data_IF_270043895244
#
_entry.id   IF_270043895244
#
_cell.length_a   1.000
_cell.length_b   1.000
_cell.length_c   1.000
_cell.angle_alpha   90.00
_cell.angle_beta   90.00
_cell.angle_gamma   90.00
#
_symmetry.space_group_name_H-M   'P 1'
#
loop_
_entity.id
_entity.type
_entity.pdbx_description
1 polymer ?
#
# COMPACT_ATOMS: atom_id res chain seq x y z
N UNK A 1 -21.54 -3.66 16.39
CA UNK A 1 -20.98 -2.35 16.76
C UNK A 1 -20.35 -3.05 18.31
N UNK A 2 -18.69 -2.83 18.84
CA UNK A 2 -18.14 -3.26 19.59
C UNK A 2 -18.70 -3.03 20.82
N UNK A 3 -18.79 -3.84 21.60
CA UNK A 3 -19.35 -3.26 23.00
C UNK A 3 -18.20 -1.89 23.51
N UNK A 4 -19.12 -0.79 23.88
CA UNK A 4 -18.13 0.66 24.46
C UNK A 4 -17.12 0.57 25.15
N UNK A 5 -17.21 -0.43 25.85
CA UNK A 5 -16.08 -1.11 26.68
C UNK A 5 -14.60 -2.09 25.66
N UNK A 6 -14.83 -2.65 24.86
CA UNK A 6 -14.01 -3.46 23.66
C UNK A 6 -13.76 -1.93 22.81
N UNK A 7 -14.47 -0.91 22.18
CA UNK A 7 -13.94 -0.07 21.32
C UNK A 7 -13.08 0.83 22.75
N UNK A 8 -13.26 1.02 23.87
CA UNK A 8 -12.56 1.89 24.81
C UNK A 8 -10.90 1.25 25.03
N UNK A 9 -10.86 0.03 25.00
CA UNK A 9 -9.88 -0.89 25.25
C UNK A 9 -9.14 -0.84 23.50
N UNK A 10 -9.84 -1.50 22.63
CA UNK A 10 -8.81 -0.71 21.37
C UNK A 10 -8.28 0.37 21.11
N UNK A 11 -8.60 1.13 21.75
CA UNK A 11 -8.53 3.01 21.73
C UNK A 11 -7.16 2.88 22.56
N UNK A 12 -7.37 2.64 24.07
CA UNK A 12 -6.36 2.06 24.99
C UNK A 12 -5.17 1.48 24.28
N UNK A 13 -5.73 0.63 23.46
CA UNK A 13 -4.25 -0.35 22.82
C UNK A 13 -3.87 0.67 22.03
N UNK A 14 -4.45 0.96 20.99
CA UNK A 14 -3.70 2.49 19.84
C UNK A 14 -2.92 3.27 20.89
N UNK A 15 -3.39 3.95 21.46
CA UNK A 15 -2.10 4.79 22.39
C UNK A 15 -0.94 4.53 23.35
N UNK A 16 -1.62 2.94 23.51
CA UNK A 16 -0.18 2.58 23.95
C UNK A 16 1.07 2.23 22.96
N UNK A 17 0.75 2.53 21.87
CA UNK A 17 1.98 2.39 20.66
C UNK A 17 2.87 2.96 20.45
N UNK A 18 2.57 4.64 20.91
CA UNK A 18 3.50 5.57 21.08
C UNK A 18 2.74 6.37 20.73
N UNK A 19 3.75 7.24 20.50
CA UNK A 19 3.25 9.18 19.92
C UNK A 19 4.30 9.69 19.37
N UNK A 20 3.92 10.39 18.20
CA UNK A 20 4.86 11.40 17.23
C UNK A 20 5.46 12.53 18.16
N UNK A 21 6.35 12.63 19.02
CA UNK A 21 6.64 14.17 19.31
C UNK A 21 6.39 15.19 17.95
N UNK A 22 6.50 16.65 18.83
CA UNK A 22 6.06 17.89 18.15
C UNK A 22 7.67 17.82 17.66
N UNK A 23 8.74 17.78 17.51
CA UNK A 23 10.30 17.34 17.38
C UNK A 23 10.66 15.79 16.32
N UNK A 24 9.51 15.66 15.05
CA UNK A 24 10.29 15.25 14.29
C UNK A 24 10.26 13.20 14.56
N UNK A 25 10.44 12.68 16.04
CA UNK A 25 10.96 11.44 16.06
C UNK A 25 9.87 10.67 17.10
N UNK A 26 9.33 9.46 16.45
CA UNK A 26 8.39 8.24 17.11
C UNK A 26 9.25 7.94 18.43
N UNK A 27 8.05 8.22 19.32
CA UNK A 27 8.54 7.83 20.42
C UNK A 27 7.82 5.93 20.55
N UNK A 28 8.25 5.54 21.29
CA UNK A 28 7.91 4.47 21.84
C UNK A 28 7.06 4.25 23.04
N UNK A 29 5.68 3.71 23.17
CA UNK A 29 4.88 3.23 24.14
C UNK A 29 5.92 2.39 24.88
N UNK A 30 6.19 1.87 26.32
CA UNK A 30 6.59 1.00 27.08
C UNK A 30 6.05 -0.65 26.52
N UNK A 31 5.33 -0.30 25.85
CA UNK A 31 4.46 -2.04 25.90
C UNK A 31 4.29 -2.17 24.19
N UNK A 32 4.64 -1.54 23.51
CA UNK A 32 4.27 -1.45 22.09
C UNK A 32 3.86 -2.72 21.73
N UNK A 33 5.15 -3.41 22.09
CA UNK A 33 5.53 -4.50 21.37
C UNK A 33 3.66 -5.79 21.71
N UNK A 34 3.51 -5.65 22.77
CA UNK A 34 2.05 -6.36 23.73
C UNK A 34 1.42 -5.89 23.22
N UNK A 35 1.27 -4.67 23.03
CA UNK A 35 0.14 -3.52 22.68
C UNK A 35 -0.12 -4.17 21.24
N UNK A 36 0.73 -4.39 20.40
CA UNK A 36 0.77 -4.68 18.66
C UNK A 36 0.07 -5.77 19.14
N UNK A 37 0.67 -6.99 19.55
CA UNK A 37 0.30 -8.17 20.00
C UNK A 37 -1.19 -8.35 19.62
N UNK A 38 -1.67 -7.66 20.99
CA UNK A 38 -3.34 -7.55 21.41
C UNK A 38 -4.29 -6.92 20.03
N UNK A 39 -3.55 -5.63 19.25
CA UNK A 39 -4.21 -5.56 18.22
C UNK A 39 -4.82 -6.75 16.96
N UNK A 40 -3.47 -7.59 17.17
CA UNK A 40 -3.80 -8.97 15.95
C UNK A 40 -4.67 -9.42 16.45
N UNK A 41 -4.39 -9.89 18.01
CA UNK A 41 -5.58 -11.24 18.47
C UNK A 41 -6.83 -10.29 18.65
N UNK A 42 -7.36 -8.96 18.58
CA UNK A 42 -8.31 -8.54 18.47
C UNK A 42 -9.06 -8.42 16.80
N UNK A 43 -8.10 -8.47 15.77
CA UNK A 43 -8.55 -8.92 14.58
C UNK A 43 -8.80 -9.93 14.25
N UNK A 44 -8.19 -10.86 14.87
CA UNK A 44 -8.48 -12.69 15.06
C UNK A 44 -9.74 -12.43 15.07
N UNK A 45 -10.59 -11.79 15.87
CA UNK A 45 -11.82 -12.19 16.82
C UNK A 45 -13.13 -10.89 15.92
N UNK A 46 -12.19 -10.58 15.09
CA UNK A 46 -13.37 -9.38 14.17
C UNK A 46 -14.79 -10.13 14.00
N UNK A 47 -15.64 -9.45 13.91
CA UNK A 47 -17.14 -9.47 13.87
C UNK A 47 -17.55 -9.90 12.49
N UNK A 48 -18.41 -10.04 11.94
CA UNK A 48 -18.87 -10.25 10.63
C UNK A 48 -18.97 -8.88 9.63
N UNK A 49 -19.37 -7.68 10.90
CA UNK A 49 -18.86 -6.64 10.04
C UNK A 49 -17.34 -5.88 9.92
N UNK A 50 -16.70 -6.81 10.18
CA UNK A 50 -14.97 -6.29 10.72
C UNK A 50 -15.05 -4.95 11.30
N UNK A 51 -15.68 -4.37 12.37
CA UNK A 51 -15.70 -3.81 13.25
C UNK A 51 -14.45 -3.17 14.23
N UNK A 52 -13.87 -4.12 14.32
CA UNK A 52 -12.82 -3.69 14.90
C UNK A 52 -11.73 -2.91 13.82
N UNK A 53 -11.32 -3.91 12.56
CA UNK A 53 -10.95 -2.90 11.67
C UNK A 53 -11.04 -1.89 11.36
N UNK A 54 -12.48 -1.66 11.60
CA UNK A 54 -13.12 -0.33 10.90
C UNK A 54 -12.76 0.61 11.83
N UNK A 55 -12.55 0.67 13.18
CA UNK A 55 -11.98 1.49 14.24
C UNK A 55 -10.59 1.75 14.02
N UNK A 56 -9.68 0.51 14.03
CA UNK A 56 -8.48 1.00 13.86
C UNK A 56 -8.38 1.90 12.51
N UNK A 57 -8.83 1.36 11.10
CA UNK A 57 -8.93 2.70 10.31
C UNK A 57 -9.31 3.50 10.55
N UNK A 58 -10.94 3.82 11.46
CA UNK A 58 -10.97 5.49 11.83
C UNK A 58 -9.99 6.49 12.68
N UNK A 59 -8.86 5.48 13.14
CA UNK A 59 -7.52 5.78 13.99
C UNK A 59 -6.57 6.45 12.92
N UNK A 60 -6.41 5.70 11.66
CA UNK A 60 -5.07 5.75 10.94
C UNK A 60 -3.76 5.44 11.62
N UNK A 61 -4.36 4.34 12.21
CA UNK A 61 -2.77 3.65 13.23
C UNK A 61 -1.35 3.37 12.03
N UNK A 62 -1.97 2.91 11.29
CA UNK A 62 -1.02 2.51 9.73
C UNK A 62 0.07 3.95 9.67
N UNK A 63 -0.55 5.03 9.16
CA UNK A 63 0.36 6.15 9.16
C UNK A 63 0.91 6.66 10.31
N UNK A 64 -0.05 6.92 11.67
CA UNK A 64 0.58 7.37 12.77
C UNK A 64 1.22 6.90 13.81
N UNK A 65 1.38 5.27 13.65
CA UNK A 65 1.98 4.54 14.47
C UNK A 65 2.81 3.46 13.65
N UNK A 66 2.28 2.47 12.59
CA UNK A 66 2.47 1.54 12.40
C UNK A 66 4.13 1.68 11.31
N UNK A 67 3.79 2.79 10.11
CA UNK A 67 4.87 2.80 9.49
C UNK A 67 6.14 3.71 9.66
N UNK A 68 6.05 4.77 11.14
CA UNK A 68 6.73 5.24 12.10
C UNK A 68 7.64 4.57 12.54
N UNK A 69 7.20 3.57 13.23
CA UNK A 69 7.62 1.84 14.48
C UNK A 69 8.45 1.56 13.16
N UNK A 70 7.89 1.16 12.17
CA UNK A 70 9.01 0.69 10.87
C UNK A 70 10.24 1.29 10.72
N UNK A 71 9.97 2.73 10.36
CA UNK A 71 10.86 3.64 10.12
C UNK A 71 11.96 3.80 10.66
N UNK A 72 11.40 3.91 12.62
CA UNK A 72 12.55 4.42 13.25
C UNK A 72 13.16 3.03 14.17
N UNK A 73 12.75 2.16 14.44
CA UNK A 73 12.70 1.08 15.10
C UNK A 73 12.78 -0.47 14.30
N UNK A 74 12.79 -0.16 12.96
CA UNK A 74 13.09 -1.30 12.48
C UNK A 74 14.07 -2.63 12.59
N UNK A 75 15.04 -2.29 13.11
CA UNK A 75 16.37 -2.73 13.41
C UNK A 75 15.91 -3.90 15.03
N UNK A 76 14.81 -3.50 15.68
CA UNK A 76 14.22 -4.41 16.52
C UNK A 76 13.47 -5.54 15.86
N UNK A 77 14.09 -6.72 15.62
CA UNK A 77 13.56 -7.58 15.16
C UNK A 77 12.15 -8.34 15.17
N UNK A 78 12.08 -8.70 16.33
CA UNK A 78 10.53 -9.04 17.45
C UNK A 78 9.71 -7.74 16.81
N UNK A 79 9.88 -6.36 17.09
CA UNK A 79 8.99 -5.59 17.21
C UNK A 79 8.50 -5.95 15.55
N UNK A 80 9.94 -5.49 14.44
CA UNK A 80 9.42 -5.37 13.38
C UNK A 80 8.71 -6.63 12.45
N UNK A 81 8.82 -7.87 12.98
CA UNK A 81 8.02 -8.70 12.74
C UNK A 81 6.35 -8.80 13.78
N UNK A 82 6.25 -8.46 14.44
CA UNK A 82 4.62 -8.23 15.14
C UNK A 82 4.21 -7.00 14.23
N UNK A 83 4.98 -5.56 14.14
CA UNK A 83 4.17 -4.78 13.56
C UNK A 83 4.08 -4.86 11.80
N UNK A 84 5.21 -6.12 10.80
CA UNK A 84 4.83 -6.24 9.69
C UNK A 84 3.16 -7.09 9.75
N UNK A 85 3.41 -7.86 10.52
CA UNK A 85 1.88 -8.88 10.44
C UNK A 85 0.60 -7.82 10.84
N UNK A 86 0.77 -6.96 11.30
CA UNK A 86 -0.60 -6.13 11.76
C UNK A 86 -0.14 -5.31 10.76
N UNK A 87 0.44 -4.91 9.58
CA UNK A 87 0.22 -4.60 8.20
C UNK A 87 0.08 -4.99 7.31
N UNK A 88 -0.04 -6.45 7.24
CA UNK A 88 -0.05 -7.36 6.44
C UNK A 88 -1.29 -7.54 6.43
N UNK A 89 -2.13 -7.83 7.75
CA UNK A 89 -3.60 -7.84 8.40
C UNK A 89 -4.42 -6.83 7.76
N UNK A 90 -3.90 -5.66 8.28
CA UNK A 90 -4.47 -4.34 8.05
C UNK A 90 -4.26 -3.86 6.32
N UNK A 91 -3.81 -4.05 5.74
CA UNK A 91 -3.90 -4.31 4.23
C UNK A 91 -4.43 -5.42 3.66
N UNK A 92 -5.05 -5.89 4.11
CA UNK A 92 -5.73 -7.50 3.28
C UNK A 92 -7.11 -6.48 2.64
N UNK A 93 -7.13 -7.15 0.83
CA UNK A 93 -8.20 -6.94 0.33
C UNK A 93 -9.40 -7.02 0.78
N UNK A 94 -10.41 -6.00 0.92
CA UNK A 94 -11.67 -5.86 1.25
C UNK A 94 -12.38 -7.47 0.87
N UNK A 95 -12.45 -7.18 -0.79
CA UNK A 95 -13.33 -8.46 -1.26
C UNK A 95 -12.53 -9.73 -0.61
N UNK A 96 -11.26 -9.97 -0.26
CA UNK A 96 -11.53 -11.25 0.64
C UNK A 96 -12.30 -11.55 2.36
N UNK A 97 -12.60 -9.71 2.83
CA UNK A 97 -12.82 -10.09 4.07
C UNK A 97 -14.31 -10.50 3.42
N UNK A 98 -15.14 -10.01 2.29
CA UNK A 98 -15.75 -10.42 2.25
C UNK A 98 -15.95 -11.55 1.39
N UNK A 99 -15.54 -12.70 1.91
CA UNK A 99 -15.61 -13.80 0.68
C UNK A 99 -15.39 -13.60 -1.10
N UNK A 100 -14.88 -13.03 -1.26
CA UNK A 100 -15.26 -12.62 -2.70
C UNK A 100 -16.53 -12.55 -2.93
N UNK A 101 -17.28 -11.77 -2.53
CA UNK A 101 -18.77 -11.10 -2.70
C UNK A 101 -19.04 -9.97 -2.47
N UNK A 102 -19.35 -9.18 -3.31
CA UNK A 102 -19.35 -7.50 -3.08
C UNK A 102 -20.72 -7.53 -2.55
N UNK A 103 -21.20 -6.99 -1.01
CA UNK A 103 -22.40 -7.02 -0.31
C UNK A 103 -23.73 -6.56 -1.06
N UNK A 104 -24.48 -7.26 -1.20
CA UNK A 104 -26.37 -6.92 -1.76
C UNK A 104 -26.78 -5.77 -0.62
N UNK A 105 -26.66 -5.80 0.32
CA UNK A 105 -27.02 -5.17 1.80
C UNK A 105 -26.85 -3.57 1.39
N UNK A 106 -27.42 -2.88 1.85
CA UNK A 106 -27.48 -1.36 1.67
C UNK A 106 -25.80 -1.13 2.91
N UNK A 107 -26.58 -1.44 3.94
CA UNK A 107 -25.67 -1.40 5.36
C UNK A 107 -23.95 -2.21 5.19
N UNK A 108 -24.54 -3.02 4.85
CA UNK A 108 -22.76 -3.90 4.66
C UNK A 108 -22.30 -3.50 3.86
N UNK A 109 -22.98 -2.98 2.12
CA UNK A 109 -22.23 -1.85 1.41
C UNK A 109 -21.35 -0.80 1.84
N UNK A 110 -21.99 -0.04 2.65
CA UNK A 110 -21.95 1.02 2.97
C UNK A 110 -20.75 0.38 3.98
N UNK A 111 -20.48 -0.38 4.82
CA UNK A 111 -19.40 -0.84 5.83
C UNK A 111 -18.19 -1.10 5.01
N UNK A 112 -18.17 -1.69 3.64
CA UNK A 112 -17.39 -2.17 2.79
C UNK A 112 -16.65 -0.97 1.94
N UNK A 113 -17.44 -0.02 1.77
CA UNK A 113 -16.89 0.79 1.26
C UNK A 113 -16.04 1.75 2.51
N UNK A 114 -16.36 2.28 3.66
CA UNK A 114 -15.74 2.40 4.74
C UNK A 114 -14.01 1.66 4.45
N UNK A 115 -13.82 0.10 4.44
CA UNK A 115 -13.12 -0.29 4.42
C UNK A 115 -11.76 0.11 3.23
N UNK A 116 -12.84 0.24 2.20
CA UNK A 116 -12.16 0.86 0.97
C UNK A 116 -11.41 1.98 1.80
N UNK A 117 -11.86 3.13 1.83
CA UNK A 117 -12.17 4.51 1.87
C UNK A 117 -10.81 4.22 3.12
N UNK A 118 -10.42 3.45 4.39
CA UNK A 118 -8.96 3.41 5.11
C UNK A 118 -8.20 2.93 4.05
N UNK A 119 -8.04 1.73 2.89
CA UNK A 119 -7.18 1.17 2.96
C UNK A 119 -6.14 1.86 1.56
N UNK A 120 -7.55 3.08 0.96
CA UNK A 120 -7.02 4.00 0.22
C UNK A 120 -6.35 5.18 1.18
N UNK A 121 -6.40 5.29 2.37
CA UNK A 121 -5.63 6.18 2.81
C UNK A 121 -4.43 5.29 3.56
N UNK A 122 -4.89 4.24 3.31
CA UNK A 122 -3.00 3.38 3.77
C UNK A 122 -2.51 3.62 2.42
N UNK A 123 -2.63 3.30 1.52
CA UNK A 123 -1.91 3.23 0.65
C UNK A 123 -0.89 4.33 -0.26
N UNK A 124 -1.84 5.92 -0.17
CA UNK A 124 -0.95 7.06 0.30
C UNK A 124 0.01 7.18 1.78
N UNK A 125 -0.46 6.65 2.62
CA UNK A 125 0.72 6.51 3.93
C UNK A 125 2.09 5.56 3.53
N UNK A 126 1.84 5.18 2.82
CA UNK A 126 3.08 3.74 1.85
C UNK A 126 3.64 4.37 0.72
N UNK A 127 2.95 5.88 0.16
CA UNK A 127 4.29 6.53 -0.15
C UNK A 127 5.03 6.57 0.51
N UNK A 128 5.85 5.91 1.53
CA UNK A 128 6.80 6.29 2.31
C UNK A 128 8.72 5.81 2.13
N UNK A 129 9.96 6.77 1.08
CA UNK A 129 10.57 5.90 0.55
C UNK A 129 11.40 5.51 2.25
N UNK A 130 11.60 6.05 3.06
CA UNK A 130 12.70 5.09 3.87
C UNK A 130 11.81 3.99 4.80
N UNK A 131 10.73 3.51 4.96
CA UNK A 131 10.45 2.40 5.29
C UNK A 131 10.21 1.36 4.38
N UNK A 132 10.26 1.79 2.71
CA UNK A 132 10.34 0.72 1.77
C UNK A 132 11.74 0.24 1.83
N UNK A 133 12.84 1.17 2.20
CA UNK A 133 14.37 0.61 2.33
C UNK A 133 14.75 0.14 4.02
N UNK A 134 14.03 0.18 4.38
CA UNK A 134 13.70 -0.83 5.91
C UNK A 134 13.52 -2.76 5.13
N UNK A 135 12.15 -1.95 4.57
CA UNK A 135 11.92 -3.43 4.37
C UNK A 135 12.86 -4.14 3.06
N UNK A 136 13.29 -3.38 2.42
CA UNK A 136 14.45 -3.93 1.22
C UNK A 136 15.55 -4.19 1.80
N UNK A 137 15.68 -3.54 3.02
CA UNK A 137 17.23 -4.38 3.70
C UNK A 137 16.73 -5.61 4.94
N UNK A 138 15.72 -5.57 4.99
CA UNK A 138 15.50 -6.73 5.55
C UNK A 138 15.31 -7.97 4.93
N UNK A 139 14.56 -7.75 3.52
CA UNK A 139 14.41 -8.72 2.63
C UNK A 139 15.49 -9.26 2.07
N UNK A 140 16.46 -8.22 1.68
CA UNK A 140 18.46 -8.54 1.05
C UNK A 140 18.77 -9.37 1.76
N UNK A 141 18.35 -9.04 3.63
CA UNK A 141 19.44 -10.21 4.31
C UNK A 141 19.23 -11.52 4.63
N UNK A 142 17.70 -11.63 4.34
CA UNK A 142 16.72 -12.54 3.93
C UNK A 142 17.19 -13.43 3.32
N UNK A 143 16.96 -13.04 1.70
CA UNK A 143 17.77 -13.44 0.38
C UNK A 143 19.24 -13.92 0.23
N UNK A 144 20.29 -13.18 0.94
CA UNK A 144 21.72 -13.19 0.96
C UNK A 144 22.09 -14.79 1.63
N UNK A 145 20.53 -15.43 2.53
CA UNK A 145 20.83 -16.25 3.03
C UNK A 145 20.53 -17.95 2.20
N UNK A 146 21.39 -18.68 1.64
CA UNK A 146 21.14 -19.51 0.96
C UNK A 146 19.80 -20.51 1.15
N UNK A 147 18.87 -20.78 0.14
CA UNK A 147 17.62 -21.35 0.27
C UNK A 147 17.41 -22.50 1.30
N UNK A 148 18.33 -23.39 1.01
CA UNK A 148 18.22 -24.37 2.05
C UNK A 148 18.55 -24.06 3.70
N UNK A 149 19.23 -23.26 4.27
CA UNK A 149 19.99 -22.72 5.32
C UNK A 149 18.73 -21.92 6.29
N UNK A 150 17.99 -21.24 5.17
CA UNK A 150 17.23 -19.81 5.94
C UNK A 150 15.86 -20.78 6.87
N UNK A 151 16.03 -19.95 7.53
CA UNK A 151 15.38 -20.81 9.04
C UNK A 151 13.81 -20.55 8.62
N UNK A 152 12.55 -21.54 8.51
CA UNK A 152 11.51 -20.98 8.72
C UNK A 152 10.66 -19.62 9.29
N UNK A 153 10.66 -18.68 10.42
CA UNK A 153 10.59 -17.83 10.66
C UNK A 153 11.27 -16.82 9.45
N UNK A 154 12.66 -16.52 8.97
CA UNK A 154 13.00 -16.00 7.75
C UNK A 154 12.31 -16.05 7.07
N UNK A 155 12.06 -17.08 6.22
CA UNK A 155 11.09 -17.44 5.50
C UNK A 155 9.65 -16.63 5.42
N UNK A 156 8.97 -16.55 6.36
CA UNK A 156 7.59 -15.95 6.51
C UNK A 156 8.32 -14.90 6.72
N UNK A 157 8.78 -13.53 6.88
CA UNK A 157 9.18 -12.54 7.07
C UNK A 157 9.47 -12.16 5.57
N UNK A 158 9.88 -12.44 4.82
CA UNK A 158 10.06 -12.62 3.32
C UNK A 158 8.78 -12.44 2.97
N UNK A 159 8.30 -13.50 2.97
CA UNK A 159 7.01 -14.00 2.16
C UNK A 159 6.11 -12.63 2.70
N UNK A 160 6.06 -12.43 3.94
CA UNK A 160 4.82 -10.87 4.27
C UNK A 160 5.63 -9.86 3.80
N UNK A 161 6.66 -9.84 3.55
CA UNK A 161 7.01 -7.97 2.88
C UNK A 161 6.52 -7.91 1.84
N UNK A 162 6.43 -9.53 0.81
CA UNK A 162 6.36 -9.64 -0.92
C UNK A 162 4.93 -9.57 -0.55
N UNK A 163 4.07 -10.07 0.07
CA UNK A 163 2.93 -9.86 0.26
C UNK A 163 1.76 -8.40 1.22
N UNK A 164 2.75 -7.52 1.97
CA UNK A 164 2.52 -6.10 2.06
C UNK A 164 2.50 -5.61 0.60
N UNK A 165 3.84 -5.99 -0.08
CA UNK A 165 4.10 -5.15 -1.57
C UNK A 165 2.93 -5.62 -2.60
N UNK A 166 2.26 -6.63 -2.37
CA UNK A 166 0.94 -7.17 -2.90
C UNK A 166 -0.14 -6.19 -3.09
N UNK A 167 -0.08 -6.70 -1.93
CA UNK A 167 -1.72 -5.86 -0.59
C UNK A 167 -1.64 -4.21 -0.89
N UNK A 168 -0.41 -3.44 -0.89
CA UNK A 168 -0.47 -1.91 -0.97
C UNK A 168 -0.68 -1.87 -2.63
N UNK A 169 -0.19 -2.62 -3.66
CA UNK A 169 -0.24 -2.25 -4.96
C UNK A 169 -1.87 -2.58 -5.60
N UNK A 170 -2.62 -3.81 -4.91
CA UNK A 170 -3.96 -3.88 -5.08
C UNK A 170 -5.20 -3.09 -4.62
N UNK A 171 -4.60 -2.22 -3.43
CA UNK A 171 -5.77 -1.39 -3.48
C UNK A 171 -6.23 -0.26 -4.26
N UNK A 172 -6.80 -0.06 -4.69
CA UNK A 172 -8.19 0.54 -5.62
C UNK A 172 -7.68 2.00 -5.21
N UNK A 173 -7.75 2.76 -6.50
CA UNK A 173 -7.61 4.50 -6.23
C UNK A 173 -8.80 5.08 -5.95
N UNK A 174 -8.92 6.35 -5.57
CA UNK A 174 -9.69 6.81 -5.49
C UNK A 174 -10.21 7.37 -6.35
N UNK A 175 -11.46 7.35 -7.06
CA UNK A 175 -11.82 8.27 -8.08
C UNK A 175 -12.23 9.99 -7.94
N UNK A 176 -12.38 10.13 -6.86
CA UNK A 176 -12.63 11.68 -6.60
C UNK A 176 -11.27 11.99 -6.67
N UNK A 177 -10.26 11.27 -5.74
CA UNK A 177 -8.85 12.20 -6.19
C UNK A 177 -8.24 12.00 -7.42
N UNK A 178 -8.46 11.59 -8.04
CA UNK A 178 -8.34 10.69 -9.67
C UNK A 178 -8.50 12.43 -10.71
N UNK A 179 -9.94 12.96 -10.10
CA UNK A 179 -10.14 13.85 -10.63
C UNK A 179 -9.70 15.43 -10.41
N UNK A 180 -8.90 15.41 -9.05
CA UNK A 180 -9.04 16.31 -8.44
C UNK A 180 -8.06 17.41 -9.06
N UNK A 181 -6.43 16.67 -9.46
CA UNK A 181 -5.19 17.58 -9.95
C UNK A 181 -4.95 16.86 -11.74
N UNK A 182 -4.65 17.51 -12.51
CA UNK A 182 -3.78 16.98 -13.76
C UNK A 182 -2.13 17.20 -13.59
N UNK A 183 -1.81 17.39 -12.36
CA UNK A 183 -0.57 17.98 -11.72
C UNK A 183 -0.32 17.08 -10.90
N UNK A 184 -0.85 16.84 -10.04
CA UNK A 184 -0.50 15.26 -9.06
C UNK A 184 -0.46 14.32 -9.48
N UNK A 185 0.89 13.36 -9.30
CA UNK A 185 0.83 11.72 -9.50
C UNK A 185 -0.27 11.02 -8.80
N UNK A 186 -0.70 9.95 -9.19
CA UNK A 186 -1.33 9.07 -8.85
C UNK A 186 -1.22 8.59 -7.48
N UNK A 187 -1.71 7.74 -6.35
CA UNK A 187 -1.33 7.21 -5.15
C UNK A 187 -0.77 6.16 -5.86
N UNK A 188 -1.20 5.76 -6.56
CA UNK A 188 -0.80 4.04 -7.30
C UNK A 188 0.60 4.86 -7.68
N UNK A 189 0.77 5.13 -8.65
CA UNK A 189 2.10 6.11 -9.28
C UNK A 189 3.32 6.05 -8.16
N UNK A 190 2.90 7.14 -7.39
CA UNK A 190 3.69 7.46 -6.38
C UNK A 190 4.00 6.29 -5.89
N UNK A 191 3.44 5.65 -5.35
CA UNK A 191 3.73 4.19 -4.39
C UNK A 191 4.98 3.40 -5.39
N UNK A 192 4.39 3.17 -6.49
CA UNK A 192 5.31 2.21 -7.58
C UNK A 192 6.66 3.07 -7.73
N UNK A 193 6.46 4.54 -7.73
CA UNK A 193 8.06 5.35 -7.82
C UNK A 193 8.99 4.82 -6.53
N UNK A 194 8.28 5.12 -5.24
CA UNK A 194 8.89 4.72 -3.95
C UNK A 194 9.35 3.32 -4.33
N UNK A 195 8.38 2.74 -4.42
CA UNK A 195 9.21 1.30 -4.35
C UNK A 195 10.08 1.34 -5.19
N UNK A 196 10.65 1.64 -6.52
CA UNK A 196 11.54 1.90 -7.37
C UNK A 196 12.63 3.01 -6.93
N UNK A 197 12.53 3.68 -6.19
CA UNK A 197 13.56 4.84 -5.25
C UNK A 197 14.27 4.15 -3.82
N UNK A 198 13.02 3.25 -3.44
CA UNK A 198 13.79 2.32 -2.73
C UNK A 198 14.96 0.95 -3.16
N UNK A 199 14.71 0.62 -4.13
CA UNK A 199 15.41 0.00 -5.05
C UNK A 199 14.84 -1.94 -4.38
N UNK A 200 13.39 -1.20 -4.29
CA UNK A 200 12.25 -2.74 -4.56
C UNK A 200 12.36 -3.66 -5.37
N UNK A 201 12.23 -2.88 -6.53
CA UNK A 201 11.93 -3.57 -7.91
C UNK A 201 13.08 -4.65 -8.37
N UNK A 202 14.60 -4.31 -7.91
CA UNK A 202 15.53 -4.64 -8.58
C UNK A 202 15.14 -6.24 -7.41
N UNK A 203 15.01 -5.96 -6.35
CA UNK A 203 15.01 -7.21 -5.67
C UNK A 203 14.11 -8.17 -6.11
N UNK A 204 12.89 -7.38 -6.24
CA UNK A 204 11.44 -8.03 -6.87
C UNK A 204 12.01 -9.16 -8.29
N UNK A 205 12.96 -8.31 -8.82
CA UNK A 205 13.55 -9.07 -10.42
C UNK A 205 14.59 -9.99 -10.11
N UNK A 206 15.38 -9.95 -9.03
CA UNK A 206 16.39 -11.04 -8.34
C UNK A 206 15.62 -11.96 -7.92
N UNK A 207 14.72 -12.01 -7.05
CA UNK A 207 13.73 -13.21 -7.09
C UNK A 207 13.40 -13.95 -8.48
N UNK A 208 12.65 -13.02 -9.27
CA UNK A 208 12.08 -13.88 -10.69
C UNK A 208 13.48 -14.78 -11.37
N UNK A 209 14.38 -14.04 -11.29
CA UNK A 209 15.66 -14.34 -11.93
C UNK A 209 16.04 -16.09 -11.38
N UNK A 210 15.45 -15.52 -9.76
CA UNK A 210 16.70 -17.51 -8.75
C UNK A 210 15.71 -18.51 -8.92
N UNK A 211 15.68 -19.32 -9.44
CA UNK A 211 15.12 -20.77 -9.32
C UNK A 211 14.84 -21.15 -8.20
N UNK A 212 15.78 -20.93 -6.94
CA UNK A 212 15.57 -21.49 -5.87
C UNK A 212 14.26 -20.81 -4.91
N UNK A 213 13.83 -19.68 -5.35
CA UNK A 213 13.10 -18.47 -5.15
C UNK A 213 11.67 -18.81 -5.34
N UNK A 214 11.59 -20.17 -6.46
CA UNK A 214 10.33 -20.17 -7.13
C UNK A 214 8.87 -20.17 -6.49
N UNK A 215 9.00 -20.11 -4.96
CA UNK A 215 7.59 -20.68 -4.14
C UNK A 215 7.25 -18.94 -3.72
N UNK A 216 7.89 -17.64 -4.24
CA UNK A 216 7.34 -16.74 -4.37
C UNK A 216 6.48 -15.95 -6.11
N UNK A 217 6.80 -17.09 -6.86
CA UNK A 217 6.53 -16.39 -8.19
C UNK A 217 5.25 -15.92 -8.58
N UNK A 218 4.22 -16.54 -7.87
CA UNK A 218 2.73 -16.31 -8.08
C UNK A 218 2.38 -14.80 -7.41
N UNK A 219 3.22 -14.40 -6.35
CA UNK A 219 3.39 -13.21 -5.59
C UNK A 219 3.65 -12.41 -6.33
N UNK A 220 4.97 -12.60 -6.93
CA UNK A 220 5.84 -11.62 -8.44
C UNK A 220 5.07 -11.48 -9.29
N UNK A 221 4.15 -12.58 -9.96
CA UNK A 221 2.88 -12.49 -10.96
C UNK A 221 2.00 -11.25 -10.94
N UNK A 222 1.23 -11.77 -9.88
CA UNK A 222 0.12 -10.44 -9.27
C UNK A 222 1.36 -9.06 -9.11
N UNK A 223 1.92 -9.15 -8.08
CA UNK A 223 3.03 -7.51 -8.19
C UNK A 223 3.10 -7.09 -9.24
N UNK A 224 3.72 -7.85 -10.20
CA UNK A 224 4.09 -7.05 -11.84
C UNK A 224 3.00 -6.81 -12.25
N UNK A 225 2.17 -7.80 -12.65
CA UNK A 225 0.34 -7.32 -13.10
C UNK A 225 -0.42 -6.02 -12.55
N UNK A 226 -0.23 -5.86 -10.84
CA UNK A 226 -0.57 -4.46 -9.98
C UNK A 226 0.11 -3.61 -10.44
N UNK A 227 1.67 -3.47 -10.64
CA UNK A 227 2.23 -2.40 -11.08
C UNK A 227 2.11 -1.73 -12.40
N UNK A 228 1.49 -2.81 -13.32
CA UNK A 228 1.12 -2.20 -14.59
C UNK A 228 -0.64 -2.11 -14.46
N UNK A 229 -1.17 -2.27 -13.85
CA UNK A 229 -2.43 -2.14 -13.89
C UNK A 229 -3.22 -0.93 -14.12
N UNK A 230 -2.62 0.27 -14.63
CA UNK A 230 -2.92 1.53 -14.39
C UNK A 230 -2.19 2.12 -16.24
N UNK A 231 -1.48 0.97 -16.77
CA UNK A 231 -0.60 1.42 -17.74
C UNK A 231 -1.04 1.09 -19.05
N UNK A 232 -1.57 1.62 -20.26
CA UNK A 232 -1.50 1.43 -21.33
C UNK A 232 0.26 1.09 -21.82
N UNK A 233 -0.36 -0.36 -22.77
CA UNK A 233 1.26 -1.03 -23.32
C UNK A 233 1.60 -0.39 -24.25
N UNK A 234 0.99 0.56 -25.30
CA UNK A 234 1.29 1.39 -26.22
C UNK A 234 1.68 2.29 -25.79
N UNK A 235 1.74 3.33 -25.35
CA UNK A 235 1.95 4.38 -24.46
C UNK A 235 3.46 3.94 -23.64
N UNK A 236 3.18 2.87 -22.89
CA UNK A 236 4.57 2.61 -21.97
C UNK A 236 5.83 1.82 -22.97
N UNK A 237 5.46 1.61 -24.28
CA UNK A 237 6.80 1.14 -25.01
C UNK A 237 7.15 2.24 -25.89
N UNK A 238 6.33 3.38 -25.66
CA UNK A 238 6.80 4.70 -26.75
C UNK A 238 7.67 5.64 -25.90
N UNK A 239 7.28 5.27 -24.17
CA UNK A 239 8.11 6.39 -23.42
C UNK A 239 9.54 6.21 -23.56
N UNK A 240 9.95 4.77 -23.40
CA UNK A 240 11.70 4.88 -23.14
C UNK A 240 12.31 5.01 -24.84
N UNK A 241 11.27 5.51 -26.01
CA UNK A 241 12.02 6.00 -26.71
C UNK A 241 12.36 7.68 -26.63
N UNK A 242 13.73 8.32 -26.55
CA UNK A 242 14.33 9.99 -26.12
C UNK A 242 12.97 10.40 -27.41
N UNK A 243 11.75 11.31 -26.52
CA UNK A 243 10.95 11.44 -28.11
C UNK A 243 11.68 12.33 -28.99
N UNK A 244 11.32 11.61 -30.64
CA UNK A 244 12.51 12.69 -31.18
C UNK A 244 11.58 14.00 -31.51
N UNK A 245 12.73 15.07 -31.52
CA UNK A 245 11.82 15.91 -31.49
C UNK A 245 10.85 16.62 -32.82
N UNK A 246 10.62 15.56 -34.04
CA UNK A 246 9.68 15.25 -34.77
C UNK A 246 8.41 14.71 -34.08
N UNK A 247 8.15 13.53 -33.01
CA UNK A 247 6.97 13.50 -32.64
C UNK A 247 6.27 14.23 -31.34
N UNK A 248 7.59 15.01 -30.47
CA UNK A 248 7.07 16.54 -30.09
C UNK A 248 6.11 17.41 -30.74
N UNK A 249 6.73 17.67 -31.93
CA UNK A 249 6.43 18.43 -32.75
C UNK A 249 4.96 18.20 -33.22
N UNK A 250 4.68 16.62 -33.27
CA UNK A 250 3.66 16.39 -34.17
C UNK A 250 2.44 15.92 -32.73
N UNK A 251 2.67 15.83 -31.82
CA UNK A 251 1.96 16.19 -30.18
C UNK A 251 1.41 17.36 -30.27
N UNK A 252 2.29 18.32 -30.14
CA UNK A 252 1.79 19.76 -30.23
C UNK A 252 1.37 20.63 -31.19
N UNK A 253 1.49 19.99 -32.17
CA UNK A 253 0.40 20.53 -33.41
C UNK A 253 -1.18 20.17 -33.15
N UNK A 254 -0.90 18.34 -33.05
CA UNK A 254 -2.42 18.45 -32.53
C UNK A 254 -3.11 18.32 -31.48
N UNK A 255 -2.53 18.74 -30.32
CA UNK A 255 -3.05 19.45 -29.33
C UNK A 255 -3.96 21.11 -29.84
N UNK A 256 -2.58 21.82 -30.30
CA UNK A 256 -3.20 22.62 -31.32
C UNK A 256 -4.75 22.67 -32.05
N UNK A 257 -4.28 21.42 -32.80
CA UNK A 257 -6.00 21.04 -33.58
C UNK A 257 -7.37 20.99 -32.55
N UNK A 258 -6.77 20.20 -32.14
CA UNK A 258 -7.75 19.70 -30.66
C UNK A 258 -8.37 21.26 -29.65
N UNK A 259 -7.28 22.04 -29.19
CA UNK A 259 -7.94 23.16 -28.64
C UNK A 259 -8.90 24.43 -29.55
N UNK A 260 -7.85 24.23 -31.06
CA UNK A 260 -8.76 25.01 -32.02
C UNK A 260 -10.01 24.34 -32.78
N UNK A 261 -10.27 23.26 -31.95
CA UNK A 261 -11.61 22.48 -32.71
C UNK A 261 -12.49 22.66 -30.98
N UNK A 262 -11.92 22.64 -29.91
CA UNK A 262 -12.94 23.25 -28.34
C UNK A 262 -13.21 24.83 -28.76
N UNK A 263 -12.41 25.63 -28.93
CA UNK A 263 -12.75 26.86 -29.35
C UNK A 263 -13.76 27.55 -30.27
N UNK A 264 -13.64 26.34 -31.63
CA UNK A 264 -15.43 26.72 -32.65
C UNK A 264 -15.80 26.20 -31.65
N UNK A 265 -16.14 24.95 -31.44
CA UNK A 265 -17.31 24.63 -30.91
C UNK A 265 -17.95 25.33 -29.77
N UNK A 266 -17.47 26.06 -28.63
CA UNK A 266 -17.35 26.88 -27.71
C UNK A 266 -17.78 27.71 -28.36
N UNK A 267 -17.47 28.76 -29.29
CA UNK A 267 -17.89 30.02 -29.95
C UNK A 267 -19.45 29.87 -30.57
N UNK A 268 -19.81 28.13 -31.53
CA UNK A 268 -21.19 28.16 -31.84
C UNK A 268 -22.16 27.88 -30.68
N UNK A 269 -21.86 27.44 -29.45
CA UNK A 269 -22.40 27.34 -28.38
C UNK A 269 -22.93 28.72 -27.94
N UNK A 270 -22.14 30.31 -27.84
CA UNK A 270 -22.38 31.51 -27.97
C UNK A 270 -23.49 32.22 -29.01
N UNK A 271 -23.08 31.50 -29.93
CA UNK A 271 -24.19 32.44 -31.26
C UNK A 271 -25.54 31.71 -31.09
#
# INVERSE_FOLDING_TARGET
MPSALISAEITSTCNALGDANKSTKYILGPHCKESAKDLIKYLRRDDETNSIRRQLGDTNIVHTDLIPIIVYFGDNEELFDVILRLLVNLTTPAMILYNEELPADKVERQLYQQIISHLQKYKVAFANEAFWKILRTKLTSILNIAHGERTEEKGLIAERIIILIRNVLQIPTDPETELCCHDNPNAHDTVVYVLNQAGMLDILIYIAMTPDEGHYYLHLLEIMMLMLKEQDPESLAKSDRTRTCTEKQKDENELKRIRDREVKEKRKWID
#
